data_IF_058413797756
#
_entry.id   IF_058413797756
#
_cell.length_a   1.000
_cell.length_b   1.000
_cell.length_c   1.000
_cell.angle_alpha   90.00
_cell.angle_beta   90.00
_cell.angle_gamma   90.00
#
_symmetry.space_group_name_H-M   'P 1'
#
loop_
_entity.id
_entity.type
_entity.pdbx_description
1 polymer ?
#
# COMPACT_ATOMS: atom_id res chain seq x y z
N UNK A 1 -8.38 -14.42 8.66
CA UNK A 1 -9.01 -15.72 8.76
C UNK A 1 -7.66 -16.39 9.69
N UNK A 2 -7.56 -16.93 10.63
CA UNK A 2 -6.62 -17.77 11.63
C UNK A 2 -5.74 -18.56 10.88
N UNK A 3 -6.36 -19.42 9.86
CA UNK A 3 -5.90 -20.22 8.72
C UNK A 3 -5.39 -19.71 7.86
N UNK A 4 -3.77 -20.15 7.79
CA UNK A 4 -3.09 -19.74 6.72
C UNK A 4 -2.31 -18.33 7.11
N UNK A 5 -2.07 -17.71 8.11
CA UNK A 5 -1.44 -16.39 8.50
C UNK A 5 -0.24 -16.48 8.05
N UNK A 6 0.41 -17.68 8.47
CA UNK A 6 1.85 -17.52 8.53
C UNK A 6 2.43 -18.06 6.84
N UNK A 7 1.59 -18.85 6.41
CA UNK A 7 1.88 -18.99 5.05
C UNK A 7 1.75 -17.71 3.98
N UNK A 8 0.95 -16.86 4.21
CA UNK A 8 0.77 -15.44 3.52
C UNK A 8 1.98 -14.43 4.40
N UNK A 9 2.59 -14.44 5.51
CA UNK A 9 3.32 -13.63 5.64
C UNK A 9 4.72 -14.21 5.24
N UNK A 10 5.22 -15.80 5.03
CA UNK A 10 5.79 -16.06 4.15
C UNK A 10 6.04 -15.60 3.17
N UNK A 11 5.14 -16.11 2.82
CA UNK A 11 4.44 -15.81 0.92
C UNK A 11 4.88 -13.91 0.68
N UNK A 12 4.58 -13.10 1.62
CA UNK A 12 4.65 -11.30 1.60
C UNK A 12 6.15 -11.26 1.68
N UNK A 13 7.06 -12.01 2.49
CA UNK A 13 8.37 -11.82 2.81
C UNK A 13 9.07 -12.33 1.22
N UNK A 14 8.65 -13.70 0.65
CA UNK A 14 9.24 -13.73 -0.63
C UNK A 14 9.12 -13.41 -1.79
N UNK A 15 7.96 -12.65 -1.78
CA UNK A 15 7.46 -11.65 -2.82
C UNK A 15 8.19 -10.31 -2.78
N UNK A 16 8.64 -9.48 -1.42
CA UNK A 16 9.24 -8.94 -1.32
C UNK A 16 10.29 -8.78 -1.96
N UNK A 17 11.14 -9.94 -1.17
CA UNK A 17 12.84 -10.21 -1.41
C UNK A 17 12.75 -10.72 -3.19
N UNK A 18 11.98 -10.80 -3.93
CA UNK A 18 12.02 -10.93 -5.39
C UNK A 18 12.16 -10.20 -5.89
N UNK A 19 11.89 -9.32 -5.40
CA UNK A 19 11.85 -7.32 -5.86
C UNK A 19 13.23 -6.84 -5.42
N UNK A 20 13.93 -7.21 -4.55
CA UNK A 20 15.06 -6.68 -4.08
C UNK A 20 14.50 -6.25 -2.86
N UNK A 21 13.71 -6.27 -2.25
CA UNK A 21 12.76 -5.82 -1.15
C UNK A 21 13.38 -6.71 0.28
N UNK A 22 13.69 -5.71 1.22
CA UNK A 22 13.84 -6.82 2.82
C UNK A 22 13.49 -5.62 3.76
N UNK A 23 13.17 -6.01 5.05
CA UNK A 23 12.25 -5.74 5.98
C UNK A 23 11.52 -6.73 7.20
N UNK A 24 11.08 -6.37 8.10
CA UNK A 24 9.89 -6.86 8.69
C UNK A 24 8.57 -6.97 8.21
N UNK A 25 8.59 -8.01 8.56
CA UNK A 25 6.85 -8.27 8.45
C UNK A 25 6.30 -8.84 9.73
N UNK A 26 5.56 -8.16 10.03
CA UNK A 26 4.79 -8.17 11.70
C UNK A 26 3.41 -8.23 11.91
N UNK A 27 2.66 -8.80 11.95
CA UNK A 27 0.78 -8.98 12.66
C UNK A 27 1.05 -7.59 13.26
N UNK A 28 -0.46 -6.94 13.00
CA UNK A 28 -0.07 -5.37 14.09
C UNK A 28 -0.43 -6.17 15.38
N UNK A 29 -0.20 -5.77 16.26
CA UNK A 29 -1.51 -5.60 17.67
C UNK A 29 -1.61 -4.59 18.16
N UNK A 30 -2.84 -4.63 19.00
CA UNK A 30 -3.04 -3.31 19.63
C UNK A 30 -3.92 -4.39 20.93
N UNK A 31 -3.03 -3.71 22.30
CA UNK A 31 -3.22 -3.93 23.55
C UNK A 31 -3.18 -5.61 24.13
N UNK A 32 -1.77 -5.79 23.41
CA UNK A 32 -1.75 -7.06 23.39
C UNK A 32 -2.38 -8.63 22.39
N UNK A 33 -3.27 -8.14 21.81
CA UNK A 33 -4.13 -9.05 21.19
C UNK A 33 -3.78 -8.38 19.38
N UNK A 34 -4.05 -9.58 18.29
CA UNK A 34 -3.66 -8.88 17.14
C UNK A 34 -4.91 -8.13 16.58
N UNK A 35 -4.70 -6.81 16.07
CA UNK A 35 -5.67 -5.87 15.53
C UNK A 35 -6.57 -6.81 14.10
N UNK A 36 -7.56 -5.95 14.81
CA UNK A 36 -8.79 -7.25 13.54
C UNK A 36 -9.58 -5.70 13.19
N UNK A 37 -9.38 -6.01 11.52
CA UNK A 37 -10.26 -4.09 10.40
C UNK A 37 -11.80 -4.55 10.93
N UNK A 38 -12.39 -3.68 10.52
CA UNK A 38 -13.94 -3.59 10.43
C UNK A 38 -14.23 -5.06 9.19
N UNK A 39 -13.76 -4.96 8.70
CA UNK A 39 -13.94 -6.22 7.41
C UNK A 39 -13.47 -7.57 8.09
N UNK A 40 -12.70 -7.75 9.05
CA UNK A 40 -12.38 -8.76 10.12
C UNK A 40 -11.62 -9.33 9.44
N UNK A 41 -10.54 -8.75 9.13
CA UNK A 41 -9.31 -9.26 8.89
C UNK A 41 -8.14 -8.33 9.38
N UNK A 42 -6.87 -9.70 9.63
CA UNK A 42 -5.44 -9.13 10.25
C UNK A 42 -5.01 -8.16 9.41
N UNK A 43 -4.07 -7.46 10.02
CA UNK A 43 -3.05 -6.52 9.18
C UNK A 43 -1.46 -6.65 9.93
N UNK A 44 -0.88 -6.99 8.39
CA UNK A 44 0.35 -7.39 8.18
C UNK A 44 1.19 -5.96 8.28
N UNK A 45 1.99 -5.50 9.19
CA UNK A 45 2.96 -4.58 8.85
C UNK A 45 4.24 -4.95 8.38
N UNK A 46 4.51 -4.52 6.91
CA UNK A 46 5.47 -4.26 6.11
C UNK A 46 6.41 -3.70 5.95
N UNK A 47 7.80 -3.20 6.45
CA UNK A 47 8.44 -1.85 6.22
C UNK A 47 10.09 -2.09 5.52
N UNK A 48 9.62 -1.61 3.88
CA UNK A 48 10.83 -2.43 3.19
C UNK A 48 11.62 -1.19 2.37
N UNK A 49 11.45 -0.17 3.22
CA UNK A 49 11.90 1.14 2.96
C UNK A 49 11.54 1.94 1.84
N UNK A 50 12.67 2.17 0.49
CA UNK A 50 12.05 2.61 -0.56
C UNK A 50 11.99 1.92 -0.78
N UNK A 51 10.35 1.77 -1.85
CA UNK A 51 9.97 0.96 -2.74
C UNK A 51 10.05 0.99 -4.28
N UNK A 52 11.11 0.75 -5.12
CA UNK A 52 11.62 1.46 -6.37
C UNK A 52 10.42 1.05 -7.14
N UNK A 53 10.04 -0.04 -7.07
CA UNK A 53 8.58 -0.27 -8.30
C UNK A 53 7.64 -1.20 -6.99
N UNK A 54 6.71 0.09 -7.12
CA UNK A 54 5.77 0.44 -6.18
C UNK A 54 4.27 -0.72 -7.24
N UNK A 55 4.31 -0.70 -8.26
CA UNK A 55 3.09 -1.32 -9.10
C UNK A 55 3.91 -3.10 -9.18
N UNK A 56 5.00 -3.31 -9.28
CA UNK A 56 5.02 -4.62 -8.99
C UNK A 56 5.05 -5.30 -7.48
N UNK A 57 5.73 -4.04 -6.72
CA UNK A 57 4.50 -5.27 -5.30
C UNK A 57 3.49 -4.88 -5.36
N UNK A 58 2.88 -3.89 -5.69
CA UNK A 58 1.63 -4.02 -5.65
C UNK A 58 0.51 -5.10 -6.30
N UNK A 59 1.31 -5.60 -7.27
CA UNK A 59 0.79 -6.77 -8.15
C UNK A 59 0.97 -8.33 -7.72
N UNK A 60 2.21 -8.40 -7.13
CA UNK A 60 2.83 -9.66 -6.39
C UNK A 60 2.27 -9.97 -5.00
N UNK A 61 1.81 -8.80 -4.39
CA UNK A 61 0.91 -8.35 -3.09
C UNK A 61 -0.51 -9.43 -3.33
N UNK A 62 -1.20 -8.97 -4.42
CA UNK A 62 -2.44 -8.94 -4.79
C UNK A 62 -2.74 -10.86 -5.79
N UNK A 63 -1.72 -11.03 -5.70
CA UNK A 63 -1.25 -12.46 -5.84
C UNK A 63 -1.51 -13.48 -5.17
N UNK A 64 -1.02 -13.08 -4.14
CA UNK A 64 -0.83 -14.29 -2.90
C UNK A 64 -2.11 -14.14 -2.23
N UNK A 65 -2.79 -15.76 -2.01
CA UNK A 65 -3.86 -16.17 -1.58
C UNK A 65 -3.63 -15.70 -0.07
N UNK A 66 -4.98 -15.18 0.44
CA UNK A 66 -4.93 -14.74 2.17
C UNK A 66 -4.42 -13.24 2.07
N UNK A 67 -4.18 -12.63 0.99
CA UNK A 67 -4.41 -11.17 1.19
C UNK A 67 -5.39 -10.30 0.32
N UNK A 68 -5.97 -9.53 1.13
CA UNK A 68 -7.15 -9.26 1.07
C UNK A 68 -7.14 -7.77 -0.18
N UNK A 69 -6.24 -7.27 0.39
CA UNK A 69 -5.81 -5.54 0.22
C UNK A 69 -4.52 -5.30 0.48
N UNK A 70 -3.79 -4.10 0.41
CA UNK A 70 -2.89 -3.42 0.72
C UNK A 70 -2.83 -1.98 0.65
N UNK A 71 -1.51 -1.15 1.22
CA UNK A 71 -1.98 0.19 1.50
C UNK A 71 -1.24 1.29 0.17
N UNK A 72 -0.96 0.46 -0.65
CA UNK A 72 -0.22 0.92 -2.33
C UNK A 72 -1.47 1.91 -3.06
N UNK A 73 -1.86 2.56 -2.98
CA UNK A 73 -2.32 3.70 -3.56
C UNK A 73 -1.60 4.02 -4.46
N UNK A 74 -1.72 3.70 -5.47
CA UNK A 74 -0.81 3.89 -6.78
C UNK A 74 -1.92 4.74 -7.82
N UNK A 75 -1.48 5.93 -8.07
CA UNK A 75 -2.22 6.48 -9.65
C UNK A 75 -3.52 7.07 -9.27
N UNK A 76 -3.91 6.95 -8.05
CA UNK A 76 -5.37 7.41 -6.86
C UNK A 76 -5.55 8.79 -7.16
N UNK A 77 -4.71 9.00 -6.36
CA UNK A 77 -4.67 10.53 -5.99
C UNK A 77 -4.13 11.76 -7.19
N UNK A 78 -5.09 12.97 -7.35
CA UNK A 78 -5.06 14.06 -8.33
C UNK A 78 -4.30 14.78 -7.75
N UNK A 79 -4.54 15.62 -6.69
CA UNK A 79 -3.74 16.26 -6.19
C UNK A 79 -3.61 16.05 -4.28
N UNK A 80 -2.43 16.52 -4.02
CA UNK A 80 -2.22 16.39 -2.50
C UNK A 80 -2.04 17.91 -1.79
N UNK A 81 -2.50 17.78 -0.47
CA UNK A 81 -2.99 19.31 0.73
C UNK A 81 -1.70 19.17 1.23
N UNK A 82 -0.79 19.75 1.52
CA UNK A 82 0.64 19.77 2.41
C UNK A 82 0.37 20.63 3.33
N UNK A 83 0.49 20.89 4.99
CA UNK A 83 0.88 21.51 5.81
C UNK A 83 2.37 21.09 6.59
N UNK A 84 2.92 22.26 6.33
CA UNK A 84 3.98 22.35 7.43
C UNK A 84 4.41 23.52 7.95
N UNK A 85 5.98 23.81 8.05
CA UNK A 85 6.02 25.39 9.14
C UNK A 85 6.20 26.46 8.07
N UNK A 86 5.88 26.11 6.72
CA UNK A 86 6.12 27.63 5.84
C UNK A 86 4.77 27.52 5.33
N UNK A 87 3.47 26.88 6.17
CA UNK A 87 2.11 27.02 5.38
C UNK A 87 1.75 25.89 4.80
N UNK A 88 0.63 25.83 3.67
CA UNK A 88 0.07 25.25 2.92
C UNK A 88 0.43 25.35 1.89
N UNK A 89 0.82 24.44 0.87
CA UNK A 89 0.75 23.98 -0.45
C UNK A 89 0.19 22.84 -0.69
N UNK A 90 -0.70 23.12 -1.83
CA UNK A 90 -1.48 21.75 -3.06
C UNK A 90 -0.76 21.61 -3.86
N UNK A 91 -0.29 20.12 -4.18
CA UNK A 91 0.98 19.27 -5.44
C UNK A 91 -0.16 18.63 -6.14
N UNK A 92 -0.42 19.02 -6.93
CA UNK A 92 -0.71 18.04 -8.36
C UNK A 92 -0.04 17.20 -8.68
N UNK A 93 -0.82 16.09 -9.35
CA UNK A 93 -0.32 15.18 -10.05
C UNK A 93 0.21 15.62 -11.55
N UNK A 94 1.49 15.00 -12.31
CA UNK A 94 2.36 15.90 -13.40
C UNK A 94 1.10 15.67 -14.70
N UNK A 95 0.42 16.46 -15.04
CA UNK A 95 -0.02 15.73 -16.06
C UNK A 95 1.09 15.07 -17.02
N UNK A 96 0.35 13.92 -18.04
CA UNK A 96 1.48 14.04 -19.00
C UNK A 96 0.46 14.29 -19.86
N UNK A 97 1.81 15.25 -20.85
CA UNK A 97 1.78 15.97 -21.89
C UNK A 97 0.52 15.44 -23.39
N UNK A 98 -0.38 15.68 -23.41
CA UNK A 98 -1.85 14.93 -24.17
C UNK A 98 -2.51 14.75 -23.50
N UNK A 99 -2.91 14.28 -22.62
CA UNK A 99 -4.11 14.19 -21.80
C UNK A 99 -5.05 15.61 -21.79
N UNK A 100 -6.04 15.40 -22.74
CA UNK A 100 -6.88 16.30 -22.70
C UNK A 100 -8.29 15.60 -22.06
N UNK A 101 -8.87 15.86 -20.61
CA UNK A 101 -9.83 15.89 -20.15
C UNK A 101 -10.85 16.54 -20.30
N UNK A 102 -11.88 16.74 -21.57
CA UNK A 102 -12.95 17.38 -21.53
C UNK A 102 -13.89 17.49 -20.00
N UNK A 103 -13.75 18.08 -19.21
CA UNK A 103 -14.72 18.58 -18.32
C UNK A 103 -16.21 19.29 -18.95
N UNK A 104 -16.86 18.49 -19.71
CA UNK A 104 -17.86 18.82 -19.64
C UNK A 104 -19.04 18.74 -18.85
N UNK A 105 -19.16 19.92 -18.10
CA UNK A 105 -20.45 20.31 -17.03
C UNK A 105 -21.23 21.00 -17.99
N UNK A 106 -22.25 20.24 -17.94
CA UNK A 106 -23.81 20.53 -18.19
C UNK A 106 -24.33 21.16 -16.88
#
# INVERSE_FOLDING_TARGET
NKLGLRATEIAIGAAAASLGLAGPVTLRMTGGRPFVTDGGHFILDASFGRIPDTRALSNALFAIPGVVEHGLFIGLASAAIIAGGDGIQTVHVARKPGSSIHHDVA
#
